data_IF_415521951229
#
_entry.id   IF_415521951229
#
_cell.length_a   1.000
_cell.length_b   1.000
_cell.length_c   1.000
_cell.angle_alpha   90.00
_cell.angle_beta   90.00
_cell.angle_gamma   90.00
#
_symmetry.space_group_name_H-M   'P 1'
#
loop_
_entity.id
_entity.type
_entity.pdbx_description
1 polymer ?
#
# COMPACT_ATOMS: atom_id res chain seq x y z
N UNK A 1 27.86 -17.86 17.65
CA UNK A 1 27.67 -16.99 16.61
C UNK A 1 27.29 -15.62 17.79
N UNK A 2 28.00 -14.49 16.82
CA UNK A 2 27.57 -13.11 17.37
C UNK A 2 26.11 -12.62 17.32
N UNK A 3 25.14 -12.72 18.53
CA UNK A 3 24.34 -11.32 18.64
C UNK A 3 24.60 -10.34 18.11
N UNK A 4 23.59 -10.62 16.78
CA UNK A 4 23.11 -9.89 15.93
C UNK A 4 22.59 -8.04 16.92
N UNK A 5 23.07 -6.81 17.00
CA UNK A 5 23.27 -6.06 17.75
C UNK A 5 21.49 -5.64 18.01
N UNK A 6 20.64 -5.61 19.23
CA UNK A 6 19.28 -5.62 19.52
C UNK A 6 18.82 -4.14 19.51
N UNK A 7 19.96 -3.13 19.39
CA UNK A 7 19.20 -1.96 19.32
C UNK A 7 19.12 -1.49 17.94
N UNK A 8 19.33 -1.76 16.82
CA UNK A 8 18.96 -1.57 15.47
C UNK A 8 17.54 -2.20 15.46
N UNK A 9 17.16 -3.47 16.11
CA UNK A 9 16.07 -3.80 15.98
C UNK A 9 14.22 -2.69 16.78
N UNK A 10 15.07 -2.09 17.72
CA UNK A 10 14.36 -1.17 18.33
C UNK A 10 14.15 0.01 17.60
N UNK A 11 14.88 0.35 17.40
CA UNK A 11 15.05 1.22 16.29
C UNK A 11 13.66 1.31 14.87
N UNK A 12 13.19 0.22 14.67
CA UNK A 12 12.63 0.06 13.26
C UNK A 12 11.24 0.01 13.44
N UNK A 13 10.75 -0.88 14.96
CA UNK A 13 9.38 -1.54 15.75
C UNK A 13 9.16 0.29 16.43
N UNK A 14 8.21 0.80 15.87
CA UNK A 14 7.05 1.72 15.93
C UNK A 14 7.62 3.23 15.35
N UNK A 15 8.31 2.52 14.17
CA UNK A 15 8.45 4.13 13.02
C UNK A 15 7.53 4.22 12.45
N UNK A 16 6.89 5.36 12.26
CA UNK A 16 5.91 6.21 11.25
C UNK A 16 6.06 6.81 10.11
N UNK A 17 5.56 6.71 8.49
CA UNK A 17 6.14 7.89 8.32
C UNK A 17 6.14 9.06 8.56
N UNK A 18 7.20 9.60 7.94
CA UNK A 18 7.57 10.76 8.16
C UNK A 18 7.27 11.61 6.68
N UNK A 19 7.36 12.79 6.23
CA UNK A 19 7.27 13.54 5.12
C UNK A 19 9.16 13.43 3.98
N UNK A 20 9.75 13.25 5.18
CA UNK A 20 11.34 12.95 4.34
C UNK A 20 11.51 11.96 3.80
N UNK A 21 10.81 10.92 4.34
CA UNK A 21 10.88 9.29 3.97
C UNK A 21 10.79 8.88 2.63
N UNK A 22 10.17 10.24 1.49
CA UNK A 22 10.11 10.19 0.01
C UNK A 22 11.54 10.35 -1.09
N UNK A 23 12.55 11.23 0.04
CA UNK A 23 13.68 11.45 0.02
C UNK A 23 15.05 10.59 0.58
N UNK A 24 14.62 9.31 1.18
CA UNK A 24 15.02 8.35 1.59
C UNK A 24 15.58 7.36 0.82
N UNK A 25 16.91 6.66 0.77
CA UNK A 25 16.82 5.62 0.19
C UNK A 25 17.26 4.30 1.22
N UNK A 26 16.94 4.19 2.02
CA UNK A 26 16.56 2.94 2.49
C UNK A 26 15.93 2.30 2.84
N UNK A 27 15.45 0.93 2.75
CA UNK A 27 14.40 0.15 2.27
C UNK A 27 13.02 -0.04 3.18
N UNK A 28 13.32 0.94 4.24
CA UNK A 28 12.05 0.93 5.08
C UNK A 28 11.55 2.31 5.08
N UNK A 29 12.57 3.35 4.84
CA UNK A 29 11.45 4.70 4.22
C UNK A 29 11.28 4.67 2.64
N UNK A 30 11.97 3.84 1.72
CA UNK A 30 11.02 3.98 0.99
C UNK A 30 9.75 2.90 0.72
N UNK A 31 9.47 1.77 1.71
CA UNK A 31 8.38 1.43 1.88
C UNK A 31 7.21 1.99 2.57
N UNK A 32 7.51 2.92 3.54
CA UNK A 32 6.97 3.50 4.15
C UNK A 32 6.09 4.48 3.10
N UNK A 33 7.14 5.31 2.28
CA UNK A 33 6.02 6.33 1.54
C UNK A 33 5.89 5.45 0.72
N UNK A 34 6.14 4.53 -0.05
CA UNK A 34 5.37 4.10 -0.90
C UNK A 34 3.49 3.92 -0.79
N UNK A 35 3.81 3.16 0.88
CA UNK A 35 2.46 2.60 1.38
C UNK A 35 1.53 4.05 1.42
N UNK A 36 2.29 5.15 1.75
CA UNK A 36 1.45 6.80 2.51
C UNK A 36 0.85 6.82 0.79
N UNK A 37 1.95 6.79 -0.19
CA UNK A 37 0.88 7.29 -1.67
C UNK A 37 -0.10 6.19 -2.07
N UNK A 38 0.12 5.20 -1.74
CA UNK A 38 -0.85 4.15 -2.29
C UNK A 38 -2.37 4.39 -1.48
N UNK A 39 -2.14 4.79 -0.01
CA UNK A 39 -3.14 5.15 0.66
C UNK A 39 -4.27 6.34 0.31
N UNK A 40 -2.94 7.33 -0.36
CA UNK A 40 -3.61 8.72 -0.59
C UNK A 40 -4.16 8.49 -2.28
N UNK A 41 -3.68 8.00 -2.98
CA UNK A 41 -4.16 7.28 -4.06
C UNK A 41 -5.37 7.03 -3.96
N UNK A 42 -5.66 5.84 -3.49
CA UNK A 42 -6.86 4.80 -2.91
C UNK A 42 -7.74 6.51 -2.62
N UNK A 43 -7.15 7.12 -1.73
CA UNK A 43 -8.07 8.22 -1.04
C UNK A 43 -8.64 9.18 -2.31
N UNK A 44 -7.76 9.27 -3.08
CA UNK A 44 -7.80 11.15 -4.17
C UNK A 44 -8.65 10.17 -5.37
N UNK A 45 -8.34 9.46 -6.26
CA UNK A 45 -8.40 8.68 -7.28
C UNK A 45 -10.00 7.68 -6.76
N UNK A 46 -9.38 6.91 -6.07
CA UNK A 46 -10.61 5.60 -5.62
C UNK A 46 -10.13 4.50 -6.08
N UNK A 47 -10.69 3.61 -5.88
CA UNK A 47 -10.24 2.48 -5.98
C UNK A 47 -11.00 1.86 -7.84
N UNK A 48 -9.98 1.35 -8.49
CA UNK A 48 -10.50 0.99 -9.86
C UNK A 48 -11.04 -0.51 -9.55
N UNK A 49 -12.13 -0.45 -9.40
CA UNK A 49 -13.05 -2.16 -9.28
C UNK A 49 -12.55 -2.97 -11.04
N UNK A 50 -12.00 -3.98 -10.62
CA UNK A 50 -12.23 -4.97 -11.81
C UNK A 50 -13.84 -5.27 -12.53
N UNK A 51 -13.90 -5.09 -13.71
CA UNK A 51 -14.64 -5.55 -14.45
C UNK A 51 -14.85 -6.19 -15.42
N UNK A 52 -15.96 -6.97 -15.94
CA UNK A 52 -16.14 -7.81 -16.87
C UNK A 52 -16.72 -7.57 -18.13
N UNK A 53 -16.35 -7.75 -19.06
CA UNK A 53 -17.36 -7.21 -20.36
C UNK A 53 -18.13 -7.86 -20.66
N UNK A 54 -19.29 -8.09 -20.57
CA UNK A 54 -20.29 -9.63 -20.73
C UNK A 54 -19.96 -9.44 -22.24
N UNK A 55 -21.04 -10.94 -22.99
CA UNK A 55 -21.21 -10.61 -24.27
C UNK A 55 -21.67 -9.50 -25.30
N UNK A 56 -22.51 -8.97 -24.68
CA UNK A 56 -23.42 -7.66 -24.70
C UNK A 56 -22.51 -6.46 -24.74
N UNK A 57 -21.79 -6.84 -24.39
CA UNK A 57 -20.69 -5.29 -24.33
C UNK A 57 -20.89 -4.44 -23.29
N UNK A 58 -21.58 -4.48 -22.03
CA UNK A 58 -21.52 -3.91 -20.86
C UNK A 58 -20.92 -4.52 -19.68
N UNK A 59 -20.67 -3.22 -19.17
CA UNK A 59 -19.28 -3.26 -17.76
C UNK A 59 -20.13 -4.00 -16.73
N UNK A 60 -19.14 -5.11 -16.32
CA UNK A 60 -20.25 -6.11 -14.83
C UNK A 60 -19.02 -5.78 -13.81
N UNK A 61 -19.55 -5.01 -12.80
CA UNK A 61 -18.30 -5.03 -11.53
C UNK A 61 -18.08 -6.05 -10.56
N UNK A 62 -17.31 -6.63 -11.26
CA UNK A 62 -17.33 -8.02 -9.96
C UNK A 62 -16.80 -7.49 -8.50
N UNK A 63 -17.63 -8.46 -7.32
CA UNK A 63 -17.83 -8.22 -6.20
C UNK A 63 -18.48 -6.96 -5.58
N UNK A 64 -19.22 -6.11 -6.46
CA UNK A 64 -20.61 -4.80 -5.79
C UNK A 64 -21.60 -6.12 -5.12
N UNK A 65 -22.31 -6.97 -6.09
CA UNK A 65 -23.37 -7.43 -5.92
C UNK A 65 -23.44 -9.01 -6.55
N UNK A 66 -22.99 -9.71 -4.99
CA UNK A 66 -23.27 -11.43 -4.62
C UNK A 66 -24.44 -10.99 -3.49
N UNK A 67 -25.32 -10.66 -3.70
CA UNK A 67 -26.37 -10.57 -2.91
C UNK A 67 -27.29 -11.87 -3.57
N UNK A 68 -27.48 -13.25 -3.02
CA UNK A 68 -28.36 -14.30 -3.67
C UNK A 68 -29.84 -13.85 -4.16
#
# INVERSE_FOLDING_TARGET
MKKQNSDQSTELAGRYYNPSDYEKKDQLSSGLATTHEQATDTYTEGEIGAVIDDVDGEDIEIGKNRTK
#
